data_IF_711104731178
#
_entry.id   IF_711104731178
#
_cell.length_a   1.000
_cell.length_b   1.000
_cell.length_c   1.000
_cell.angle_alpha   90.00
_cell.angle_beta   90.00
_cell.angle_gamma   90.00
#
_symmetry.space_group_name_H-M   'P 1'
#
loop_
_entity.id
_entity.type
_entity.pdbx_description
1 polymer ?
#
# COMPACT_ATOMS: atom_id res chain seq x y z
N UNK A 1 -61.21 -46.81 27.00
CA UNK A 1 -60.06 -47.60 26.97
C UNK A 1 -58.88 -46.13 26.07
N UNK A 2 -58.32 -45.18 26.65
CA UNK A 2 -57.25 -44.30 26.89
C UNK A 2 -56.29 -44.61 25.81
N UNK A 3 -55.50 -44.41 24.91
CA UNK A 3 -54.42 -44.52 23.95
C UNK A 3 -53.56 -43.81 25.42
N UNK A 4 -52.24 -44.66 25.45
CA UNK A 4 -51.16 -43.69 25.90
C UNK A 4 -50.83 -42.38 25.04
N UNK A 5 -50.60 -41.27 25.40
CA UNK A 5 -49.87 -39.80 24.44
C UNK A 5 -48.17 -40.10 24.86
N UNK A 6 -47.38 -40.95 23.90
CA UNK A 6 -46.18 -40.64 24.27
C UNK A 6 -45.67 -39.54 23.75
N UNK A 7 -44.98 -39.09 24.68
CA UNK A 7 -44.62 -37.71 24.88
C UNK A 7 -42.93 -38.05 24.18
N UNK A 8 -42.65 -37.55 23.06
CA UNK A 8 -41.59 -37.72 22.32
C UNK A 8 -40.65 -36.64 22.71
N UNK A 9 -39.57 -37.04 24.18
CA UNK A 9 -38.79 -36.48 24.87
C UNK A 9 -37.93 -35.93 23.44
N UNK A 10 -37.81 -34.36 23.17
CA UNK A 10 -36.80 -33.85 21.73
C UNK A 10 -35.57 -34.21 22.49
N UNK A 11 -34.64 -34.68 21.90
CA UNK A 11 -33.23 -34.99 22.28
C UNK A 11 -32.61 -33.53 22.61
N UNK A 12 -33.09 -32.85 23.23
CA UNK A 12 -32.06 -31.13 23.03
C UNK A 12 -30.58 -31.64 23.15
N UNK A 13 -30.25 -32.50 23.60
CA UNK A 13 -28.73 -32.91 23.46
C UNK A 13 -28.23 -33.43 22.14
N UNK A 14 -28.39 -33.57 21.02
CA UNK A 14 -28.39 -34.21 20.00
C UNK A 14 -27.96 -32.51 19.45
N UNK A 15 -28.91 -31.65 18.93
CA UNK A 15 -28.51 -30.68 18.65
C UNK A 15 -27.72 -29.51 19.22
N UNK A 16 -27.14 -30.10 20.16
CA UNK A 16 -25.87 -29.41 20.94
C UNK A 16 -24.70 -30.17 20.21
N UNK A 17 -24.33 -31.45 19.87
CA UNK A 17 -23.75 -32.13 19.82
C UNK A 17 -23.55 -31.57 18.31
N UNK A 18 -24.38 -31.86 17.18
CA UNK A 18 -24.56 -31.03 15.87
C UNK A 18 -23.77 -29.22 16.22
N UNK A 19 -24.24 -28.52 16.87
CA UNK A 19 -23.66 -27.34 16.64
C UNK A 19 -22.14 -27.46 17.31
N UNK A 20 -21.85 -28.29 17.95
CA UNK A 20 -19.98 -28.29 18.57
C UNK A 20 -19.65 -28.64 17.35
N UNK A 21 -20.02 -29.38 16.23
CA UNK A 21 -19.02 -29.47 15.37
C UNK A 21 -19.45 -28.69 13.80
N UNK A 22 -20.08 -27.95 13.27
CA UNK A 22 -20.45 -27.05 12.87
C UNK A 22 -20.21 -25.56 13.27
N UNK A 23 -20.04 -25.27 14.39
CA UNK A 23 -19.90 -23.84 14.69
C UNK A 23 -18.30 -23.24 14.76
N UNK A 24 -17.55 -24.12 15.17
CA UNK A 24 -15.95 -24.17 14.58
C UNK A 24 -15.19 -24.12 13.39
N UNK A 25 -16.24 -24.47 12.48
CA UNK A 25 -16.37 -24.62 10.81
C UNK A 25 -16.38 -23.18 10.36
N UNK A 26 -17.63 -23.21 11.08
CA UNK A 26 -18.36 -21.26 10.45
C UNK A 26 -17.58 -20.37 11.20
N UNK A 27 -17.01 -20.28 12.22
CA UNK A 27 -16.37 -19.56 12.77
C UNK A 27 -14.95 -19.45 11.54
N UNK A 28 -14.15 -20.24 11.45
CA UNK A 28 -12.80 -20.41 10.80
C UNK A 28 -13.22 -19.36 8.76
N UNK A 29 -14.30 -20.18 8.70
CA UNK A 29 -14.99 -19.09 7.50
C UNK A 29 -15.31 -18.11 7.40
N UNK A 30 -15.72 -17.57 8.78
CA UNK A 30 -16.05 -16.05 8.72
C UNK A 30 -14.65 -15.40 8.95
N UNK A 31 -14.10 -15.93 9.20
CA UNK A 31 -12.85 -15.01 9.95
C UNK A 31 -11.93 -15.36 8.92
N UNK A 32 -11.86 -16.37 7.91
CA UNK A 32 -11.10 -16.09 6.71
C UNK A 32 -11.85 -15.27 5.78
N UNK A 33 -13.30 -14.67 5.70
CA UNK A 33 -13.62 -14.29 5.00
C UNK A 33 -13.21 -12.48 5.60
N UNK A 34 -13.44 -12.14 6.88
CA UNK A 34 -12.35 -11.03 7.26
C UNK A 34 -11.22 -10.91 6.90
N UNK A 35 -10.68 -11.74 7.07
CA UNK A 35 -8.98 -11.51 6.81
C UNK A 35 -8.70 -11.70 5.51
N UNK A 36 -9.16 -11.66 4.38
CA UNK A 36 -9.50 -11.33 3.19
C UNK A 36 -9.90 -9.99 2.80
N UNK A 37 -10.74 -9.48 3.49
CA UNK A 37 -11.41 -8.31 3.13
C UNK A 37 -10.19 -7.39 3.85
N UNK A 38 -9.55 -7.58 4.99
CA UNK A 38 -8.54 -6.67 5.45
C UNK A 38 -7.29 -6.32 4.18
N UNK A 39 -6.92 -7.64 3.57
CA UNK A 39 -5.63 -7.67 2.44
C UNK A 39 -6.48 -7.00 1.47
N UNK A 40 -7.58 -7.26 0.86
CA UNK A 40 -8.04 -6.21 0.06
C UNK A 40 -8.38 -4.61 0.57
N UNK A 41 -8.53 -4.29 1.58
CA UNK A 41 -8.61 -3.20 1.68
C UNK A 41 -6.79 -2.68 2.14
N UNK A 42 -6.20 -3.32 2.43
CA UNK A 42 -4.63 -3.16 2.75
C UNK A 42 -4.47 -2.44 1.04
N UNK A 43 -4.70 -3.56 0.52
CA UNK A 43 -3.67 -3.27 -1.08
C UNK A 43 -4.87 -2.00 -1.83
N UNK A 44 -6.12 -1.65 -1.74
CA UNK A 44 -6.54 -0.68 -2.20
C UNK A 44 -5.49 0.47 -1.80
N UNK A 45 -5.38 0.78 -0.21
CA UNK A 45 -5.11 2.00 0.51
C UNK A 45 -3.42 2.45 -0.39
N UNK A 46 -2.83 0.69 -0.49
CA UNK A 46 -1.47 1.00 -1.12
C UNK A 46 -1.47 1.78 -2.19
N UNK A 47 -2.40 1.60 -3.04
CA UNK A 47 -2.65 2.04 -4.45
C UNK A 47 -2.84 3.62 -4.22
N UNK A 48 -3.97 4.02 -3.05
CA UNK A 48 -3.92 5.15 -3.37
C UNK A 48 -2.82 6.04 -2.58
N UNK A 49 -2.17 5.14 -1.54
CA UNK A 49 -0.71 6.03 -0.95
C UNK A 49 -0.02 6.50 -2.25
N UNK A 50 0.64 5.13 -2.78
CA UNK A 50 1.57 5.27 -4.08
C UNK A 50 1.19 5.86 -4.74
N UNK A 51 -0.34 6.58 -5.57
CA UNK A 51 -0.76 7.72 -6.60
C UNK A 51 -0.55 8.98 -6.24
N UNK A 52 -0.84 8.67 -4.47
CA UNK A 52 -0.51 10.61 -3.58
C UNK A 52 0.56 10.61 -3.71
N UNK A 53 2.02 9.87 -3.65
CA UNK A 53 2.85 10.34 -3.29
C UNK A 53 3.91 11.11 -4.68
N UNK A 54 3.70 9.94 -5.84
CA UNK A 54 3.70 10.02 -7.08
C UNK A 54 3.52 11.31 -7.70
N UNK A 55 2.27 11.78 -7.37
CA UNK A 55 1.54 12.86 -7.85
C UNK A 55 1.86 14.39 -7.49
N UNK A 56 2.15 13.93 -5.68
CA UNK A 56 3.05 14.99 -5.20
C UNK A 56 4.55 15.34 -5.50
N UNK A 57 4.86 14.47 -5.85
CA UNK A 57 6.35 14.26 -5.83
C UNK A 57 6.42 14.85 -7.42
N UNK A 58 5.38 14.36 -8.24
CA UNK A 58 5.41 15.24 -10.11
C UNK A 58 5.05 16.35 -9.90
N UNK A 59 4.83 17.05 -9.19
CA UNK A 59 3.89 18.82 -8.77
C UNK A 59 5.04 19.82 -8.53
N UNK A 60 5.92 18.75 -7.47
CA UNK A 60 7.32 20.15 -7.42
C UNK A 60 8.10 18.63 -7.10
N UNK A 61 9.12 18.71 -7.90
CA UNK A 61 10.09 17.01 -8.09
C UNK A 61 11.45 17.37 -7.30
N UNK A 62 11.86 18.89 -7.27
CA UNK A 62 12.97 19.57 -6.46
C UNK A 62 12.78 19.63 -5.13
N UNK A 63 11.43 20.40 -4.80
CA UNK A 63 11.38 20.57 -2.73
C UNK A 63 11.54 19.26 -2.55
N UNK A 64 10.57 18.47 -3.45
CA UNK A 64 10.41 17.02 -2.62
C UNK A 64 11.69 16.08 -2.69
N UNK A 65 13.07 16.13 -3.74
CA UNK A 65 13.98 15.84 -3.44
C UNK A 65 13.81 15.15 -4.06
N UNK A 66 13.04 14.43 -5.12
CA UNK A 66 13.25 13.34 -5.86
C UNK A 66 14.08 13.53 -7.05
N UNK A 67 14.15 14.63 -7.33
CA UNK A 67 15.90 15.34 -7.99
C UNK A 67 16.46 16.46 -7.33
N UNK A 68 18.01 16.31 -7.91
CA UNK A 68 18.41 17.20 -7.31
C UNK A 68 18.31 18.70 -8.24
N UNK A 69 18.99 20.13 -7.75
CA UNK A 69 19.05 21.54 -8.37
C UNK A 69 19.51 21.33 -9.53
N UNK A 70 20.14 19.97 -10.47
CA UNK A 70 20.63 19.89 -11.33
C UNK A 70 19.66 18.96 -12.43
N UNK A 71 19.23 18.17 -11.67
CA UNK A 71 17.58 17.90 -12.86
C UNK A 71 18.49 15.62 -12.41
N UNK A 72 19.53 15.85 -11.58
CA UNK A 72 19.98 14.38 -11.27
C UNK A 72 18.70 13.30 -10.59
N UNK A 73 18.11 12.30 -10.86
CA UNK A 73 17.05 11.75 -9.91
C UNK A 73 17.78 11.08 -8.94
N UNK A 74 17.15 11.47 -7.81
CA UNK A 74 17.22 11.08 -6.61
C UNK A 74 16.11 9.95 -6.13
N UNK A 75 16.70 8.45 -4.67
CA UNK A 75 15.61 8.35 -4.15
C UNK A 75 15.91 8.74 -3.24
N UNK A 76 14.00 8.51 -2.63
CA UNK A 76 13.62 9.20 -1.01
C UNK A 76 13.09 8.34 -0.73
N UNK A 77 13.19 8.21 0.81
CA UNK A 77 12.72 7.45 1.63
C UNK A 77 11.79 7.72 2.84
N UNK A 78 10.30 7.63 3.08
CA UNK A 78 10.22 8.28 4.04
C UNK A 78 9.99 7.45 5.11
N UNK A 79 9.85 8.04 6.34
CA UNK A 79 9.81 9.50 6.77
C UNK A 79 10.49 10.42 6.42
N UNK A 80 10.41 11.32 5.85
CA UNK A 80 11.28 12.68 5.76
C UNK A 80 10.30 13.72 5.55
N UNK A 81 10.57 14.92 5.68
CA UNK A 81 10.28 16.08 5.68
C UNK A 81 9.28 16.53 4.26
N UNK A 82 9.17 15.56 3.22
CA UNK A 82 8.79 16.11 1.68
C UNK A 82 7.55 16.24 1.81
N UNK A 83 6.92 16.93 1.19
CA UNK A 83 5.78 16.90 0.81
C UNK A 83 4.87 15.63 0.18
N UNK A 84 5.53 14.73 -0.32
CA UNK A 84 5.33 13.54 -1.02
C UNK A 84 4.80 12.70 -0.03
N UNK A 85 5.88 12.62 1.09
CA UNK A 85 6.29 11.92 1.91
C UNK A 85 4.86 12.20 2.88
N UNK A 86 4.55 13.22 3.53
CA UNK A 86 3.26 13.74 4.16
C UNK A 86 2.10 13.52 3.39
N UNK A 87 1.66 13.98 1.74
CA UNK A 87 0.63 13.33 1.45
C UNK A 87 -0.04 11.75 1.24
N UNK A 88 1.43 10.79 1.27
CA UNK A 88 1.26 9.50 1.30
C UNK A 88 0.74 9.27 2.35
N UNK A 89 1.34 9.74 3.57
CA UNK A 89 0.99 9.27 5.14
C UNK A 89 -0.82 9.72 5.00
N UNK A 90 -1.03 11.13 4.55
CA UNK A 90 -2.37 11.25 4.56
C UNK A 90 -3.72 10.38 4.14
N UNK A 91 -3.09 9.77 3.62
CA UNK A 91 -3.56 8.56 2.36
C UNK A 91 -3.29 7.38 2.66
N UNK A 92 -3.28 7.08 3.66
CA UNK A 92 -2.91 5.82 4.55
C UNK A 92 -3.73 4.96 5.10
N UNK A 93 -4.86 5.91 5.45
CA UNK A 93 -6.08 5.79 6.56
C UNK A 93 -6.09 5.02 7.44
N UNK A 94 -6.42 3.71 7.89
CA UNK A 94 -6.22 3.04 9.44
C UNK A 94 -4.97 2.01 9.27
N UNK A 95 -4.05 2.16 8.34
CA UNK A 95 -2.74 1.63 8.25
C UNK A 95 -1.54 2.19 9.11
N UNK A 96 -0.86 1.58 10.14
CA UNK A 96 -0.45 2.37 10.70
C UNK A 96 0.92 2.59 9.98
N UNK A 97 1.35 3.80 10.22
CA UNK A 97 2.92 4.48 9.74
C UNK A 97 3.88 3.84 9.48
N UNK A 98 4.32 3.17 10.90
CA UNK A 98 4.92 1.86 11.36
C UNK A 98 5.30 0.83 10.26
N UNK A 99 4.20 0.45 9.81
CA UNK A 99 4.40 -0.61 9.02
C UNK A 99 4.66 -0.93 7.75
N UNK A 100 4.46 0.97 6.80
CA UNK A 100 4.53 1.06 5.63
C UNK A 100 5.84 1.93 5.53
N UNK A 101 6.42 1.18 4.22
CA UNK A 101 7.73 1.64 3.63
C UNK A 101 7.62 2.08 2.06
N UNK A 102 7.55 3.73 1.90
CA UNK A 102 7.11 4.46 1.30
C UNK A 102 8.40 4.89 0.71
N UNK A 103 8.86 4.75 -0.60
CA UNK A 103 10.25 4.62 -1.39
C UNK A 103 9.87 5.71 -2.47
N UNK A 104 10.04 7.02 -3.23
CA UNK A 104 10.08 7.85 -3.96
C UNK A 104 11.24 7.77 -5.05
N UNK A 105 11.59 7.23 -5.91
CA UNK A 105 12.54 7.18 -6.71
C UNK A 105 12.21 7.72 -8.17
N UNK A 106 13.14 8.99 -8.74
CA UNK A 106 13.10 9.50 -10.06
C UNK A 106 14.06 8.75 -10.77
N UNK A 107 13.67 8.56 -12.05
CA UNK A 107 14.28 7.97 -13.22
C UNK A 107 14.42 8.72 -14.28
N UNK A 108 15.59 8.67 -15.28
CA UNK A 108 15.86 9.42 -16.41
C UNK A 108 14.76 8.83 -17.95
N UNK A 109 14.21 9.15 -18.58
CA UNK A 109 13.21 8.55 -19.24
C UNK A 109 14.14 8.49 -20.54
N UNK A 110 15.20 8.92 -20.77
CA UNK A 110 16.37 8.86 -21.81
C UNK A 110 17.29 8.05 -21.21
N UNK A 111 18.43 6.98 -22.07
CA UNK A 111 19.08 6.42 -21.66
C UNK A 111 20.63 7.34 -21.94
N UNK A 112 20.31 8.89 -22.54
CA UNK A 112 21.15 9.77 -22.41
C UNK A 112 20.79 10.69 -21.74
N UNK A 113 21.22 10.86 -20.30
CA UNK A 113 20.95 12.28 -19.39
C UNK A 113 21.18 13.18 -19.48
N UNK A 114 20.02 13.49 -20.00
CA UNK A 114 19.48 15.30 -20.08
C UNK A 114 19.68 15.91 -18.56
N UNK A 115 20.82 16.15 -18.15
CA UNK A 115 21.06 16.91 -17.52
C UNK A 115 20.63 18.54 -17.57
N UNK A 116 19.41 18.92 -16.46
CA UNK A 116 18.73 20.09 -16.84
C UNK A 116 20.20 21.08 -16.30
N UNK A 117 21.43 21.43 -17.18
CA UNK A 117 21.75 22.25 -16.97
C UNK A 117 21.29 23.76 -17.68
N UNK A 118 21.95 24.45 -16.78
CA UNK A 118 21.20 25.85 -17.17
C UNK A 118 22.10 26.52 -18.53
N UNK A 119 22.93 26.00 -19.17
CA UNK A 119 23.44 25.88 -20.54
C UNK A 119 22.15 26.03 -21.99
N UNK A 120 20.97 25.42 -21.73
CA UNK A 120 20.28 25.04 -22.67
C UNK A 120 18.65 24.64 -22.03
N UNK A 121 17.79 25.91 -21.61
CA UNK A 121 16.61 26.05 -21.01
C UNK A 121 15.55 25.47 -21.90
N UNK A 122 15.93 24.99 -23.53
CA UNK A 122 15.01 24.32 -24.06
C UNK A 122 14.38 23.27 -24.23
N UNK A 123 15.62 22.35 -23.55
CA UNK A 123 15.28 20.55 -23.57
C UNK A 123 14.49 20.52 -22.29
N UNK A 124 13.41 20.22 -22.10
CA UNK A 124 13.03 19.70 -21.07
C UNK A 124 13.44 17.94 -20.87
N UNK A 125 14.00 18.16 -19.49
CA UNK A 125 14.40 16.42 -19.20
C UNK A 125 13.07 16.24 -18.55
N UNK A 126 12.68 15.00 -19.78
CA UNK A 126 10.96 14.32 -19.16
C UNK A 126 11.92 13.35 -18.52
N UNK A 127 11.29 13.09 -17.21
CA UNK A 127 11.69 12.32 -15.98
C UNK A 127 10.27 11.19 -15.52
N UNK A 128 10.83 10.26 -15.06
CA UNK A 128 9.47 9.57 -14.45
C UNK A 128 10.18 9.56 -13.27
N UNK A 129 8.64 9.62 -12.16
CA UNK A 129 8.67 8.88 -10.89
C UNK A 129 8.13 7.96 -11.08
N UNK A 130 8.87 6.89 -9.97
CA UNK A 130 8.67 6.12 -9.53
C UNK A 130 7.89 5.87 -8.03
N UNK A 131 6.88 5.82 -7.32
CA UNK A 131 6.63 5.26 -6.00
C UNK A 131 6.30 3.84 -5.55
N UNK A 132 7.28 3.60 -4.67
CA UNK A 132 7.36 2.01 -4.23
C UNK A 132 6.30 2.31 -3.08
N UNK A 133 5.55 1.45 -2.54
CA UNK A 133 5.14 1.28 -0.77
C UNK A 133 4.38 0.04 -0.64
N UNK A 134 5.33 -0.64 0.33
CA UNK A 134 5.27 -1.64 0.70
C UNK A 134 4.46 -2.00 2.14
N UNK A 135 3.88 -2.54 2.75
CA UNK A 135 3.06 -2.61 4.18
C UNK A 135 3.24 -4.24 4.83
N UNK A 136 3.71 -4.77 5.85
CA UNK A 136 3.70 -5.81 6.69
C UNK A 136 2.22 -6.05 7.02
N UNK A 137 1.43 -6.70 6.68
CA UNK A 137 0.09 -7.08 6.53
C UNK A 137 0.27 -8.18 7.58
N UNK A 138 -0.58 -7.91 8.78
CA UNK A 138 -0.21 -8.97 9.64
C UNK A 138 -1.42 -10.02 9.57
N UNK A 139 -1.68 -11.39 9.71
CA UNK A 139 -2.28 -12.68 9.43
C UNK A 139 -2.85 -13.05 10.78
N UNK A 140 -3.67 -12.79 11.16
CA UNK A 140 -4.54 -13.27 12.53
C UNK A 140 -4.84 -14.60 12.93
N UNK A 141 -4.98 -15.40 11.19
CA UNK A 141 -5.60 -16.55 11.48
C UNK A 141 -4.63 -17.48 11.42
N UNK A 142 -3.86 -18.29 12.51
CA UNK A 142 -2.79 -19.20 12.78
C UNK A 142 -3.15 -20.40 12.11
N UNK A 143 -4.04 -20.79 11.46
CA UNK A 143 -4.59 -22.30 10.59
C UNK A 143 -4.61 -22.03 9.47
N UNK A 144 -4.69 -20.83 9.30
CA UNK A 144 -4.31 -20.21 7.15
C UNK A 144 -2.99 -19.26 6.80
N UNK A 145 -2.24 -18.95 8.24
CA UNK A 145 -1.26 -18.31 7.93
C UNK A 145 -0.28 -18.72 7.01
N UNK A 146 -0.15 -20.17 6.90
CA UNK A 146 1.30 -20.70 6.32
C UNK A 146 0.62 -20.88 4.83
N UNK A 147 -0.74 -20.68 4.62
CA UNK A 147 -1.07 -20.33 2.79
C UNK A 147 -0.82 -19.37 2.68
N UNK A 148 -0.85 -18.42 3.45
CA UNK A 148 -0.74 -16.85 3.14
C UNK A 148 0.29 -15.75 3.46
N UNK A 149 1.17 -16.79 4.08
CA UNK A 149 2.18 -15.83 4.82
C UNK A 149 3.83 -15.91 3.67
N UNK A 150 4.16 -15.02 3.78
CA UNK A 150 5.43 -15.03 3.09
C UNK A 150 6.67 -15.96 3.92
N UNK A 151 6.75 -16.63 4.03
CA UNK A 151 7.92 -17.89 4.86
C UNK A 151 7.58 -17.78 6.15
N UNK A 152 8.26 -18.07 6.93
CA UNK A 152 7.83 -18.45 8.68
C UNK A 152 7.29 -17.45 9.40
N UNK A 153 6.69 -16.23 8.34
CA UNK A 153 6.40 -15.29 9.56
C UNK A 153 4.90 -14.85 9.22
N UNK A 154 4.15 -14.26 10.45
CA UNK A 154 2.63 -14.49 10.84
C UNK A 154 2.62 -13.09 10.18
N UNK A 155 3.24 -12.72 8.72
CA UNK A 155 3.05 -11.36 7.94
C UNK A 155 3.30 -11.83 6.59
N UNK A 156 2.15 -11.29 5.70
CA UNK A 156 2.53 -10.73 4.38
C UNK A 156 2.57 -9.52 3.96
N UNK A 157 4.01 -9.36 2.91
CA UNK A 157 4.49 -8.01 2.43
C UNK A 157 3.61 -8.07 1.80
N UNK A 158 2.90 -6.75 1.45
CA UNK A 158 2.10 -6.31 0.03
C UNK A 158 2.78 -5.20 -0.73
N UNK A 159 2.93 -5.26 -1.94
CA UNK A 159 3.86 -4.13 -2.42
C UNK A 159 2.84 -3.30 -3.55
N UNK A 160 3.12 -2.12 -4.16
CA UNK A 160 2.30 -1.40 -5.09
C UNK A 160 3.63 -0.27 -5.51
N UNK A 161 3.37 -0.10 -6.85
CA UNK A 161 4.59 0.70 -7.80
C UNK A 161 3.82 1.23 -8.22
N UNK A 162 3.33 2.25 -8.81
CA UNK A 162 2.96 3.64 -8.84
C UNK A 162 4.25 4.71 -10.14
N UNK A 163 3.80 4.93 -11.24
CA UNK A 163 4.48 5.72 -12.22
C UNK A 163 4.14 6.82 -12.59
N UNK A 164 4.45 7.81 -12.93
CA UNK A 164 4.18 9.72 -13.30
C UNK A 164 5.47 10.06 -13.62
N UNK A 165 4.39 10.78 -14.98
CA UNK A 165 5.53 11.11 -16.29
C UNK A 165 6.16 13.00 -15.29
N UNK A 166 7.13 13.25 -15.33
CA UNK A 166 7.30 14.85 -14.63
C UNK A 166 7.67 15.27 -16.14
N UNK A 167 7.17 16.96 -15.83
CA UNK A 167 7.00 17.63 -16.93
C UNK A 167 8.36 18.17 -17.71
N UNK A 168 8.56 19.34 -18.40
CA UNK A 168 9.70 19.69 -18.93
C UNK A 168 10.25 20.75 -17.27
N UNK A 169 11.42 20.76 -16.83
CA UNK A 169 12.23 21.29 -15.67
C UNK A 169 11.50 22.43 -15.46
N UNK A 170 11.34 22.63 -14.07
CA UNK A 170 10.64 23.82 -13.66
C UNK A 170 11.64 24.76 -13.06
N UNK A 171 11.77 26.15 -13.86
CA UNK A 171 12.95 26.42 -13.59
C UNK A 171 12.63 27.33 -12.13
N UNK A 172 13.71 27.12 -11.17
CA UNK A 172 13.41 28.03 -10.07
C UNK A 172 13.50 29.38 -9.96
N UNK A 173 13.25 30.24 -9.58
CA UNK A 173 12.67 31.42 -9.74
C UNK A 173 14.29 32.19 -9.36
N UNK A 174 14.88 31.97 -8.77
CA UNK A 174 16.73 31.73 -8.79
C UNK A 174 17.45 31.47 -10.53
N UNK A 175 16.44 30.87 -11.17
CA UNK A 175 16.80 30.91 -12.51
C UNK A 175 16.71 32.25 -13.66
N UNK A 176 14.96 32.07 -13.15
CA UNK A 176 14.36 33.19 -13.59
C UNK A 176 14.80 35.14 -13.73
N UNK A 177 15.91 35.06 -12.15
CA UNK A 177 16.08 36.23 -12.03
C UNK A 177 17.58 36.69 -12.31
N UNK A 178 18.86 35.62 -13.06
CA UNK A 178 19.89 35.76 -13.21
C UNK A 178 19.98 36.38 -14.29
#
# INVERSE_FOLDING_TARGET
MRKPIIRHKKSRGQALTELAFVAPLLIVMIAGIVQVGMLFYAQMTLENVARDAVRQASLDPYTTGVYDGYGNPKSITCPNASSACTAAYSSAGLLPPSQLTITIEGYPTSTTQSTCTTSNPSEPAAGEIQATVSYNAPIFIPLIGPLFATGASSTRTLTTQTYSAVGPCAYTEAQLNG
#
